data_IF_016705591069
#
_entry.id   IF_016705591069
#
_cell.length_a   1.000
_cell.length_b   1.000
_cell.length_c   1.000
_cell.angle_alpha   90.00
_cell.angle_beta   90.00
_cell.angle_gamma   90.00
#
_symmetry.space_group_name_H-M   'P 1'
#
loop_
_entity.id
_entity.type
_entity.pdbx_description
1 polymer ?
#
# COMPACT_ATOMS: atom_id res chain seq x y z
N UNK A 1 19.57 11.08 16.83
CA UNK A 1 19.52 11.57 15.43
C UNK A 1 20.06 12.36 14.85
N UNK A 2 21.22 12.15 14.29
CA UNK A 2 22.24 13.03 13.97
C UNK A 2 21.53 13.56 12.57
N UNK A 3 21.40 14.94 12.04
CA UNK A 3 21.24 15.43 10.93
C UNK A 3 21.54 14.23 10.23
N UNK A 4 20.87 14.26 9.27
CA UNK A 4 21.01 13.62 7.90
C UNK A 4 21.42 14.58 6.96
N UNK A 5 22.94 14.35 6.70
CA UNK A 5 23.59 15.45 6.08
C UNK A 5 22.83 14.93 4.98
N UNK A 6 23.06 16.71 4.34
CA UNK A 6 22.00 16.61 3.08
C UNK A 6 22.98 16.37 1.86
N UNK A 7 22.74 15.36 1.64
CA UNK A 7 23.73 14.81 0.37
C UNK A 7 23.81 12.97 0.68
N UNK A 8 23.92 12.08 1.91
CA UNK A 8 23.88 11.07 1.77
C UNK A 8 23.17 10.32 0.75
N UNK A 9 23.23 9.02 -0.02
CA UNK A 9 22.78 8.27 -0.26
C UNK A 9 21.47 7.90 -0.09
N UNK A 10 20.05 7.88 -0.60
CA UNK A 10 19.25 7.45 -0.06
C UNK A 10 19.80 5.44 -0.42
N UNK A 11 19.36 4.80 1.39
CA UNK A 11 19.96 3.25 1.36
C UNK A 11 18.29 2.74 0.71
N UNK A 12 18.98 2.10 -1.03
CA UNK A 12 17.62 1.57 -1.43
C UNK A 12 17.87 -0.18 -1.10
N UNK A 13 17.09 -1.54 -1.52
CA UNK A 13 17.29 -2.60 -1.36
C UNK A 13 18.60 -3.24 -1.89
N UNK A 14 18.92 -2.12 -3.30
CA UNK A 14 20.44 -2.47 -3.95
C UNK A 14 21.43 -2.25 -2.87
N UNK A 15 21.63 -1.04 -2.18
CA UNK A 15 22.19 -0.39 -1.38
C UNK A 15 22.58 -1.16 0.10
N UNK A 16 21.04 -1.61 0.34
CA UNK A 16 20.74 -2.15 1.85
C UNK A 16 22.04 -2.96 2.28
N UNK A 17 22.26 -4.06 1.59
CA UNK A 17 23.28 -4.77 1.61
C UNK A 17 24.81 -4.49 1.38
N UNK A 18 25.81 -5.18 2.55
CA UNK A 18 27.51 -5.12 2.58
C UNK A 18 27.81 -5.47 0.67
N UNK A 19 28.32 -4.85 0.58
CA UNK A 19 29.22 -5.62 -0.56
C UNK A 19 29.82 -6.81 -0.85
N UNK A 20 29.87 -7.15 0.72
CA UNK A 20 30.28 -8.61 1.01
C UNK A 20 28.75 -9.84 1.06
N UNK A 21 27.92 -8.73 1.04
CA UNK A 21 26.70 -9.94 1.07
C UNK A 21 26.09 -9.81 2.78
N UNK A 22 24.88 -10.57 2.46
CA UNK A 22 24.22 -10.67 4.06
C UNK A 22 24.21 -12.66 3.71
N UNK A 23 24.35 -12.81 4.75
CA UNK A 23 24.43 -14.38 5.02
C UNK A 23 23.36 -15.29 5.92
N UNK A 24 23.34 -16.11 5.63
CA UNK A 24 22.31 -17.18 7.06
C UNK A 24 23.50 -17.49 7.98
N UNK A 25 23.06 -17.99 9.07
CA UNK A 25 24.05 -18.79 10.21
C UNK A 25 24.54 -19.86 9.60
N UNK A 26 24.24 -20.40 8.29
CA UNK A 26 24.62 -21.79 7.38
C UNK A 26 25.69 -20.76 6.71
N UNK A 27 26.32 -20.04 6.51
CA UNK A 27 27.23 -19.34 5.47
C UNK A 27 26.38 -19.10 4.43
N UNK A 28 24.89 -19.35 3.76
CA UNK A 28 24.31 -19.11 2.81
C UNK A 28 23.88 -17.89 2.31
N UNK A 29 23.71 -17.12 0.99
CA UNK A 29 23.65 -15.84 0.71
C UNK A 29 22.26 -16.02 0.82
N UNK A 30 21.69 -14.53 1.29
CA UNK A 30 20.26 -14.53 0.81
C UNK A 30 19.75 -14.46 0.04
N UNK A 31 18.46 -15.08 -0.47
CA UNK A 31 17.64 -14.66 -1.75
C UNK A 31 17.27 -13.07 -2.17
N UNK A 32 16.90 -12.62 -3.21
CA UNK A 32 16.74 -11.22 -3.53
C UNK A 32 15.39 -10.92 -2.29
N UNK A 33 14.50 -12.12 -2.46
CA UNK A 33 13.21 -11.65 -1.44
C UNK A 33 13.07 -12.05 0.46
N UNK A 34 14.56 -12.65 0.48
CA UNK A 34 14.82 -12.67 2.03
C UNK A 34 15.69 -11.31 1.86
N UNK A 35 16.46 -10.94 1.24
CA UNK A 35 17.04 -9.81 1.69
C UNK A 35 15.83 -8.29 1.83
N UNK A 36 14.95 -8.50 0.68
CA UNK A 36 13.78 -7.48 1.01
C UNK A 36 12.77 -7.37 1.81
N UNK A 37 12.70 -8.72 2.45
CA UNK A 37 11.96 -9.29 3.85
C UNK A 37 12.76 -8.05 5.18
N UNK A 38 13.77 -8.58 4.98
CA UNK A 38 15.00 -8.02 6.35
C UNK A 38 14.99 -6.45 5.42
N UNK A 39 15.23 -6.20 4.63
CA UNK A 39 15.57 -4.73 4.49
C UNK A 39 14.33 -4.00 4.98
N UNK A 40 12.67 -4.44 5.08
CA UNK A 40 11.53 -3.52 5.31
C UNK A 40 11.26 -3.77 6.73
N UNK A 41 11.99 -4.97 7.62
CA UNK A 41 11.77 -5.22 8.58
C UNK A 41 12.78 -4.14 9.59
N UNK A 42 13.97 -3.69 8.57
CA UNK A 42 14.77 -3.07 9.21
C UNK A 42 14.65 -1.44 8.94
N UNK A 43 14.18 -1.09 7.59
CA UNK A 43 14.19 0.14 7.14
C UNK A 43 12.74 1.09 8.56
N UNK A 44 13.63 1.89 8.96
CA UNK A 44 13.02 3.34 9.69
C UNK A 44 11.70 2.23 10.52
N UNK A 45 12.09 1.31 11.17
CA UNK A 45 11.80 0.97 12.39
C UNK A 45 11.16 1.79 13.65
N UNK A 46 9.75 1.71 13.02
CA UNK A 46 8.97 3.06 14.16
C UNK A 46 7.68 2.75 14.48
N UNK A 47 7.84 1.08 14.57
CA UNK A 47 6.20 0.63 14.57
C UNK A 47 4.66 0.91 14.08
N UNK A 48 5.31 1.76 12.75
CA UNK A 48 4.69 2.39 11.23
C UNK A 48 4.14 3.59 11.64
N UNK A 49 4.38 4.34 12.76
CA UNK A 49 3.93 5.77 12.83
C UNK A 49 4.61 6.83 11.63
N UNK A 50 5.37 6.77 11.00
CA UNK A 50 5.76 7.76 10.16
C UNK A 50 4.72 7.32 8.97
N UNK A 51 4.65 5.92 8.71
CA UNK A 51 4.09 5.64 7.15
C UNK A 51 2.83 6.19 7.19
N UNK A 52 2.25 5.69 8.88
CA UNK A 52 0.87 5.69 8.93
C UNK A 52 0.54 7.54 8.78
N UNK A 53 1.43 8.27 9.48
CA UNK A 53 1.34 9.73 9.43
C UNK A 53 1.53 10.10 7.71
N UNK A 54 2.38 9.80 7.21
CA UNK A 54 2.52 9.89 5.56
C UNK A 54 1.00 9.76 5.29
N UNK A 55 0.67 8.72 5.27
CA UNK A 55 -0.27 8.06 4.30
C UNK A 55 -1.85 8.83 4.61
N UNK A 56 -2.64 9.59 6.21
CA UNK A 56 -2.45 10.32 6.52
C UNK A 56 -2.57 12.29 6.09
N UNK A 57 -1.41 12.42 6.34
CA UNK A 57 -1.06 13.27 5.48
C UNK A 57 -1.67 13.38 4.06
N UNK A 58 -1.31 12.45 3.24
CA UNK A 58 -1.36 12.39 1.43
C UNK A 58 -2.90 12.20 1.23
N UNK A 59 -4.01 11.72 2.16
CA UNK A 59 -5.26 11.55 2.37
C UNK A 59 -5.90 13.10 2.21
N UNK A 60 -5.48 13.68 3.77
CA UNK A 60 -5.90 15.11 3.70
C UNK A 60 -5.47 15.99 2.71
N UNK A 61 -4.42 15.60 1.96
CA UNK A 61 -3.91 16.89 0.89
C UNK A 61 -4.67 16.53 -0.34
N UNK A 62 -6.10 15.41 -0.88
CA UNK A 62 -6.70 14.99 -1.84
C UNK A 62 -7.96 16.30 -2.12
N UNK A 63 -8.43 16.67 -3.09
CA UNK A 63 -9.39 17.42 -2.93
C UNK A 63 -10.51 16.87 -1.92
N UNK A 64 -11.60 17.26 -2.05
CA UNK A 64 -12.94 16.89 -0.75
C UNK A 64 -13.51 15.96 -1.59
N UNK A 65 -13.64 16.26 -3.45
CA UNK A 65 -14.17 15.72 -3.59
C UNK A 65 -13.78 14.36 -4.56
N UNK A 66 -12.48 13.65 -4.48
CA UNK A 66 -11.98 12.88 -4.04
C UNK A 66 -12.58 11.38 -3.55
N UNK A 67 -12.41 10.57 -4.33
CA UNK A 67 -13.03 9.05 -3.89
C UNK A 67 -11.40 7.83 -3.50
N UNK A 68 -11.58 7.66 -2.65
CA UNK A 68 -10.89 6.33 -2.11
C UNK A 68 -11.29 5.26 -2.69
N UNK A 69 -10.74 4.49 -3.59
CA UNK A 69 -11.51 2.99 -3.50
C UNK A 69 -9.99 2.31 -3.50
N UNK A 70 -10.87 1.25 -2.49
CA UNK A 70 -10.30 0.33 -1.36
C UNK A 70 -10.30 -1.14 -1.93
N UNK A 71 -9.06 -1.56 -2.71
CA UNK A 71 -9.44 -3.10 -3.01
C UNK A 71 -8.41 -4.07 -2.44
N UNK A 72 -9.33 -4.69 -1.91
CA UNK A 72 -7.87 -6.16 -0.94
C UNK A 72 -7.55 -6.79 -2.03
N UNK A 73 -6.49 -7.61 -1.32
CA UNK A 73 -6.08 -8.88 -2.29
C UNK A 73 -7.21 -10.32 -2.15
N UNK A 74 -7.91 -10.14 -1.20
CA UNK A 74 -9.39 -11.43 -1.18
C UNK A 74 -10.35 -10.83 -2.02
N UNK A 75 -10.84 -9.77 -2.66
CA UNK A 75 -11.81 -9.18 -3.51
C UNK A 75 -12.81 -8.34 -2.91
N UNK A 76 -12.14 -7.58 -1.66
CA UNK A 76 -13.25 -6.80 -0.97
C UNK A 76 -12.90 -5.74 -1.50
N UNK A 77 -14.43 -5.07 -2.08
CA UNK A 77 -14.04 -3.28 -2.85
C UNK A 77 -14.99 -2.75 -1.83
N UNK A 78 -14.34 -1.57 -1.13
CA UNK A 78 -15.21 -0.62 -0.46
C UNK A 78 -14.60 1.14 -1.26
N UNK A 79 -15.56 2.00 -1.31
CA UNK A 79 -15.40 3.54 -1.42
C UNK A 79 -15.56 4.25 -0.41
N UNK A 80 -15.07 5.49 -0.13
CA UNK A 80 -15.24 6.24 0.77
C UNK A 80 -14.54 7.37 0.45
N UNK A 81 -14.92 8.57 1.79
CA UNK A 81 -13.59 9.79 0.99
C UNK A 81 -12.58 9.74 1.76
N UNK A 82 -11.40 10.41 1.50
CA UNK A 82 -10.01 10.69 2.25
C UNK A 82 -10.48 10.89 3.54
N UNK A 83 -11.09 11.85 3.78
CA UNK A 83 -11.67 12.19 5.33
C UNK A 83 -11.93 10.52 6.34
N UNK A 84 -12.42 9.77 5.57
CA UNK A 84 -12.68 8.88 6.46
C UNK A 84 -12.18 7.68 6.76
N UNK A 85 -10.91 8.08 7.53
CA UNK A 85 -9.93 7.87 7.53
C UNK A 85 -9.07 7.95 9.50
N UNK A 86 -9.40 6.71 10.13
CA UNK A 86 -8.91 6.64 11.75
C UNK A 86 -8.08 6.43 12.04
N UNK A 87 -7.27 6.58 12.93
CA UNK A 87 -6.02 6.10 13.08
C UNK A 87 -6.77 5.24 14.32
N UNK A 88 -5.74 3.89 14.73
CA UNK A 88 -6.17 2.83 15.44
C UNK A 88 -4.91 2.08 15.87
N UNK A 89 -4.37 2.12 17.14
CA UNK A 89 -3.59 1.64 17.84
C UNK A 89 -3.62 0.69 19.00
N UNK A 90 -3.03 -0.50 18.77
CA UNK A 90 -3.02 -1.16 20.13
C UNK A 90 -1.84 -1.78 20.45
N UNK A 91 -1.31 -2.17 21.87
CA UNK A 91 -0.09 -2.68 22.44
C UNK A 91 0.00 -4.44 21.72
N UNK A 92 0.72 -4.89 20.73
CA UNK A 92 1.61 -6.27 20.84
C UNK A 92 2.43 -6.84 21.21
N UNK A 93 2.62 -7.83 21.31
CA UNK A 93 4.05 -8.72 21.35
C UNK A 93 3.90 -9.22 19.96
N UNK A 94 5.65 -8.35 19.26
CA UNK A 94 5.58 -9.37 18.36
C UNK A 94 6.66 -11.12 18.39
N UNK A 95 5.52 -11.84 17.23
CA UNK A 95 6.25 -13.34 17.66
C UNK A 95 7.64 -13.44 17.34
N UNK A 96 7.84 -13.02 16.22
CA UNK A 96 9.37 -12.99 15.95
C UNK A 96 10.50 -11.70 16.56
N UNK A 97 11.67 -12.06 17.47
CA UNK A 97 12.43 -11.17 17.58
C UNK A 97 13.05 -10.20 16.40
N UNK A 98 13.33 -9.12 16.52
CA UNK A 98 14.05 -8.25 15.45
C UNK A 98 14.88 -7.18 16.42
N UNK A 99 16.17 -6.92 16.10
CA UNK A 99 17.34 -6.20 16.34
C UNK A 99 17.40 -5.03 15.57
N UNK A 100 17.62 -3.72 15.47
CA UNK A 100 18.29 -2.68 15.09
C UNK A 100 19.41 -2.24 15.19
N UNK A 101 20.09 -2.51 14.83
CA UNK A 101 21.55 -1.82 15.61
C UNK A 101 21.77 -0.30 14.48
N UNK A 102 21.97 1.12 15.13
CA UNK A 102 21.91 2.05 14.43
C UNK A 102 23.57 2.05 14.25
N UNK A 103 24.20 3.02 13.35
CA UNK A 103 25.52 3.29 13.65
C UNK A 103 26.17 3.84 14.85
N UNK A 104 25.33 4.71 15.79
CA UNK A 104 25.40 5.47 16.65
C UNK A 104 25.53 4.35 17.99
N UNK A 105 25.10 3.28 17.81
CA UNK A 105 25.31 2.52 19.07
C UNK A 105 23.78 1.82 19.44
N UNK A 106 22.72 2.83 19.50
CA UNK A 106 21.51 2.64 19.58
C UNK A 106 20.69 1.70 18.83
N UNK A 107 20.18 0.74 19.98
CA UNK A 107 19.76 -0.37 19.37
C UNK A 107 18.20 -0.25 19.48
N UNK A 108 17.74 -0.72 18.72
CA UNK A 108 15.87 -0.75 18.75
C UNK A 108 15.95 -2.17 19.21
N UNK A 109 15.08 -2.55 20.09
CA UNK A 109 14.46 -4.08 19.86
C UNK A 109 13.15 -4.24 19.78
N UNK A 110 12.48 -5.18 18.57
CA UNK A 110 11.28 -5.59 18.97
C UNK A 110 10.86 -6.91 19.44
N UNK A 111 9.98 -7.36 20.16
CA UNK A 111 9.82 -9.12 19.80
C UNK A 111 10.42 -9.20 21.67
N UNK A 112 11.42 -8.21 22.28
CA UNK A 112 12.92 -9.09 23.06
C UNK A 112 12.04 -8.16 24.47
N UNK A 113 11.47 -6.92 24.54
CA UNK A 113 10.84 -6.00 25.53
C UNK A 113 9.74 -5.97 26.12
N UNK A 114 8.95 -7.25 25.65
CA UNK A 114 7.39 -6.87 26.04
C UNK A 114 6.71 -5.69 24.98
N UNK A 115 5.69 -5.24 25.45
CA UNK A 115 4.27 -4.30 24.71
C UNK A 115 4.88 -3.78 23.59
N UNK A 116 4.56 -3.66 22.30
CA UNK A 116 5.01 -2.10 21.66
C UNK A 116 3.73 -1.87 21.21
N UNK A 117 3.69 -0.80 20.98
CA UNK A 117 2.60 0.12 20.07
C UNK A 117 2.98 -0.35 18.60
N UNK A 118 1.09 -0.61 18.28
CA UNK A 118 1.44 -0.99 16.97
C UNK A 118 0.32 -0.18 16.27
N UNK A 119 0.32 0.47 15.18
CA UNK A 119 -0.57 1.67 14.71
C UNK A 119 -0.94 0.76 13.51
N UNK A 120 -2.19 1.84 13.08
CA UNK A 120 -2.70 1.33 11.41
C UNK A 120 -3.89 2.50 11.28
N UNK A 121 -4.18 2.51 10.12
CA UNK A 121 -5.47 3.57 9.43
C UNK A 121 -6.41 2.53 8.95
N UNK A 122 -7.72 2.99 9.82
CA UNK A 122 -8.94 2.14 9.10
C UNK A 122 -9.58 3.54 8.64
N UNK A 123 -10.09 2.44 6.74
CA UNK A 123 -10.35 3.76 5.88
C UNK A 123 -12.46 2.99 5.71
N UNK A 124 -12.54 4.02 5.53
CA UNK A 124 -14.12 3.84 5.47
C UNK A 124 -15.01 4.44 6.56
N UNK A 125 -15.91 5.21 6.87
CA UNK A 125 -17.22 5.73 7.81
C UNK A 125 -17.20 4.23 8.73
N UNK A 126 -17.24 4.40 10.05
CA UNK A 126 -17.72 3.43 10.87
C UNK A 126 -18.87 3.27 10.98
N UNK A 127 -19.82 1.92 9.97
CA UNK A 127 -20.91 1.88 10.40
C UNK A 127 -21.19 1.08 11.81
N UNK A 128 -20.62 0.85 12.60
CA UNK A 128 -20.43 -0.46 13.55
C UNK A 128 -19.65 0.14 14.42
N UNK A 129 -19.65 -0.21 16.20
CA UNK A 129 -19.02 -0.07 17.12
C UNK A 129 -18.30 -1.19 17.09
N UNK A 130 -19.13 -2.73 17.22
CA UNK A 130 -18.59 -3.99 16.75
C UNK A 130 -17.63 -4.60 15.71
N UNK A 131 -16.44 -4.93 16.12
CA UNK A 131 -15.52 -4.90 15.12
C UNK A 131 -15.84 -6.37 13.39
N UNK A 132 -16.54 -6.93 13.75
CA UNK A 132 -17.17 -8.59 13.32
C UNK A 132 -17.95 -8.01 12.09
N UNK A 133 -18.87 -6.74 12.10
CA UNK A 133 -19.84 -6.10 11.27
C UNK A 133 -19.45 -4.77 10.58
N UNK A 134 -17.58 -4.18 11.16
CA UNK A 134 -17.17 -3.25 10.10
C UNK A 134 -16.96 -3.45 9.56
N UNK A 135 -17.30 -2.71 8.32
CA UNK A 135 -16.99 -2.67 6.61
C UNK A 135 -15.59 -1.96 6.15
N UNK A 136 -14.93 -1.18 7.40
CA UNK A 136 -13.82 -0.67 7.05
C UNK A 136 -12.62 -1.29 6.64
N UNK A 137 -11.83 -0.70 5.89
CA UNK A 137 -10.69 -1.44 5.60
C UNK A 137 -9.20 -1.23 6.38
N UNK A 138 -8.65 -2.10 6.77
CA UNK A 138 -7.03 -1.56 7.69
C UNK A 138 -6.25 -1.62 6.64
N UNK A 139 -5.30 -0.34 6.73
CA UNK A 139 -3.98 -0.50 5.80
C UNK A 139 -3.10 -0.02 6.87
N UNK A 140 -2.29 -1.15 6.76
CA UNK A 140 -1.18 -1.27 7.61
C UNK A 140 0.29 -1.42 7.15
N UNK A 141 0.78 -0.06 7.10
CA UNK A 141 2.08 0.31 6.24
C UNK A 141 3.18 -0.51 6.53
N UNK A 142 3.09 -0.79 8.58
CA UNK A 142 4.05 -1.04 8.79
C UNK A 142 4.11 -2.54 9.21
N UNK A 143 3.39 -3.57 8.41
CA UNK A 143 3.25 -4.84 8.85
C UNK A 143 5.08 -5.29 8.72
N UNK A 144 5.48 -5.46 7.69
CA UNK A 144 6.63 -6.08 7.89
C UNK A 144 7.71 -5.27 8.45
N UNK A 145 7.31 -4.35 9.30
CA UNK A 145 8.36 -4.52 10.62
C UNK A 145 8.36 -5.55 11.61
N UNK A 146 7.25 -6.52 11.44
CA UNK A 146 6.73 -7.43 12.22
C UNK A 146 7.37 -8.62 11.69
N UNK A 147 7.97 -8.44 10.98
CA UNK A 147 8.01 -9.76 9.39
C UNK A 147 6.80 -10.32 8.82
N UNK A 148 5.84 -9.57 8.82
CA UNK A 148 4.30 -10.16 8.30
C UNK A 148 4.31 -9.11 6.88
N UNK A 149 3.39 -9.99 6.25
CA UNK A 149 3.00 -9.80 4.90
C UNK A 149 1.28 -9.81 5.29
N UNK A 150 0.82 -8.91 4.20
CA UNK A 150 -0.85 -8.71 3.83
C UNK A 150 -1.02 -10.24 3.06
N UNK A 151 -2.61 -10.42 3.13
CA UNK A 151 -3.11 -11.55 2.25
C UNK A 151 -2.57 -11.79 1.26
N UNK A 152 -1.99 -10.68 0.38
CA UNK A 152 -1.86 -10.96 -0.99
C UNK A 152 -0.35 -10.90 -1.15
N UNK A 153 0.69 -11.03 0.31
CA UNK A 153 2.15 -11.34 0.03
C UNK A 153 3.04 -10.56 -0.09
N UNK A 154 1.93 -8.88 -0.04
CA UNK A 154 2.81 -7.55 -0.44
C UNK A 154 3.73 -7.43 1.43
N UNK A 155 4.33 -5.99 1.61
CA UNK A 155 4.92 -5.81 2.76
C UNK A 155 4.17 -4.48 3.46
N UNK A 156 2.90 -4.93 3.25
CA UNK A 156 1.74 -4.24 3.77
C UNK A 156 0.76 -4.77 3.88
N UNK A 157 -0.28 -4.56 4.73
CA UNK A 157 -1.55 -5.14 4.79
C UNK A 157 -2.83 -4.27 4.25
N UNK A 158 -3.28 -4.70 3.77
CA UNK A 158 -4.93 -3.55 3.10
C UNK A 158 -5.70 -5.07 2.83
N UNK A 159 -6.52 -4.98 4.01
CA UNK A 159 -7.38 -6.13 4.32
C UNK A 159 -8.86 -5.59 4.90
N UNK A 160 -10.05 -6.47 5.06
CA UNK A 160 -11.33 -5.99 5.65
C UNK A 160 -10.92 -5.80 7.12
N UNK A 161 -11.02 -5.04 8.16
CA UNK A 161 -11.03 -4.87 9.60
C UNK A 161 -10.82 -6.23 10.18
N UNK A 162 -11.66 -7.10 10.64
CA UNK A 162 -11.85 -8.44 11.07
C UNK A 162 -10.79 -9.38 10.37
N UNK A 163 -11.03 -9.61 9.27
CA UNK A 163 -9.86 -9.97 8.52
C UNK A 163 -7.86 -9.90 9.22
N UNK A 164 -8.09 -8.48 9.32
CA UNK A 164 -6.92 -7.87 9.76
C UNK A 164 -6.13 -8.71 11.05
N UNK A 165 -7.16 -8.30 11.54
CA UNK A 165 -7.24 -8.34 13.21
C UNK A 165 -6.91 -9.71 13.51
N UNK A 166 -7.98 -10.55 13.37
CA UNK A 166 -8.47 -11.98 13.65
C UNK A 166 -7.02 -12.83 13.11
N UNK A 167 -6.65 -12.60 12.03
CA UNK A 167 -6.14 -13.82 11.07
C UNK A 167 -4.50 -12.58 10.26
N UNK A 168 -4.50 -11.79 10.00
CA UNK A 168 -3.09 -11.12 9.69
C UNK A 168 -2.31 -10.36 10.90
N UNK A 169 -2.83 -10.00 11.42
CA UNK A 169 -1.61 -9.28 12.97
C UNK A 169 -1.78 -10.38 13.60
N UNK A 170 -2.47 -11.48 13.93
CA UNK A 170 -2.18 -12.49 14.90
C UNK A 170 -1.46 -13.71 14.54
N UNK A 171 -1.34 -13.60 13.18
CA UNK A 171 -0.04 -14.34 12.82
C UNK A 171 1.61 -13.70 12.82
N UNK A 172 1.21 -12.45 13.38
CA UNK A 172 2.96 -11.90 13.76
C UNK A 172 3.38 -11.68 14.84
N UNK A 173 2.12 -11.13 15.37
CA UNK A 173 1.92 -10.70 16.82
C UNK A 173 1.07 -11.17 17.42
N UNK A 174 1.37 -11.34 18.83
CA UNK A 174 0.23 -11.49 19.99
C UNK A 174 -0.78 -10.13 20.44
N UNK A 175 -1.94 -10.03 20.11
CA UNK A 175 -2.40 -9.07 20.59
C UNK A 175 -2.81 -9.55 22.45
N UNK A 176 -2.23 -8.26 23.16
CA UNK A 176 -2.31 -8.58 24.31
C UNK A 176 -3.24 -7.97 25.33
N UNK A 177 -4.51 -8.10 24.55
CA UNK A 177 -5.89 -7.80 25.26
C UNK A 177 -6.14 -6.19 25.59
N UNK A 178 -5.39 -5.38 25.37
CA UNK A 178 -5.39 -3.98 25.71
C UNK A 178 -6.84 -2.83 24.85
N UNK A 179 -7.29 -2.38 25.50
CA UNK A 179 -8.65 -1.28 24.47
C UNK A 179 -7.60 -0.82 23.25
N UNK A 180 -8.53 -0.88 22.35
CA UNK A 180 -8.01 -0.18 21.00
C UNK A 180 -8.51 1.26 21.10
N UNK A 181 -7.31 1.62 21.10
CA UNK A 181 -7.16 2.80 21.42
C UNK A 181 -7.15 3.68 19.24
N UNK A 182 -8.31 4.67 19.40
CA UNK A 182 -8.87 5.16 18.39
C UNK A 182 -8.91 7.00 18.59
N UNK A 183 -8.01 7.30 17.46
CA UNK A 183 -7.69 8.62 17.64
C UNK A 183 -7.57 9.59 16.16
N UNK A 184 -8.22 10.52 15.72
CA UNK A 184 -8.62 11.03 14.33
C UNK A 184 -6.96 11.67 13.19
N UNK A 185 -5.75 12.07 14.35
CA UNK A 185 -4.74 12.22 13.68
C UNK A 185 -3.63 11.96 14.48
N UNK A 186 -2.73 11.93 13.43
CA UNK A 186 -1.20 11.32 14.42
C UNK A 186 -0.18 12.83 14.04
N UNK A 187 0.39 13.10 15.14
CA UNK A 187 1.03 14.12 15.50
C UNK A 187 2.65 13.29 15.60
N UNK A 188 3.36 13.71 14.34
CA UNK A 188 4.77 13.05 14.77
C UNK A 188 5.71 14.02 15.86
N UNK A 189 6.43 13.49 16.41
CA UNK A 189 7.43 14.24 17.33
C UNK A 189 8.14 13.10 17.63
N UNK A 190 9.93 13.37 16.91
CA UNK A 190 10.21 15.06 17.23
C UNK A 190 10.30 15.70 16.26
N UNK A 191 10.96 16.86 15.71
CA UNK A 191 10.39 17.52 14.66
C UNK A 191 11.28 17.09 13.36
N UNK A 192 12.26 16.86 13.66
CA UNK A 192 12.78 15.93 12.85
C UNK A 192 12.28 14.97 11.93
N UNK A 193 11.80 14.00 12.73
CA UNK A 193 10.89 12.70 12.09
C UNK A 193 9.93 13.30 11.85
N UNK A 194 9.07 14.15 11.76
CA UNK A 194 8.07 14.71 11.13
C UNK A 194 8.58 15.63 9.67
N UNK A 195 10.10 16.23 9.79
CA UNK A 195 10.78 16.54 8.33
C UNK A 195 10.65 15.35 7.75
N UNK A 196 11.03 14.58 8.02
CA UNK A 196 11.47 12.96 7.22
C UNK A 196 9.93 12.60 6.57
N UNK A 197 8.93 12.45 7.45
CA UNK A 197 7.10 12.17 6.91
C UNK A 197 7.11 13.10 6.09
N UNK A 198 7.09 14.40 6.27
CA UNK A 198 6.95 15.44 5.25
C UNK A 198 7.35 15.54 3.87
N UNK A 199 9.05 15.08 4.34
CA UNK A 199 9.30 14.69 2.31
C UNK A 199 9.11 13.75 2.04
N UNK A 200 8.71 12.52 2.27
CA UNK A 200 8.20 11.15 1.70
C UNK A 200 6.68 11.91 1.29
N UNK A 201 5.77 12.61 2.20
CA UNK A 201 4.59 12.54 1.73
C UNK A 201 4.82 13.21 0.24
N UNK A 202 5.87 14.67 -0.06
CA UNK A 202 5.78 15.07 -0.72
C UNK A 202 6.31 14.48 -2.42
N UNK A 203 7.35 13.55 -1.74
CA UNK A 203 7.52 12.55 -2.96
C UNK A 203 6.09 11.81 -3.18
N UNK A 204 5.52 11.26 -2.59
CA UNK A 204 4.28 10.37 -2.88
C UNK A 204 3.26 11.60 -3.91
N UNK A 205 2.69 12.87 -3.04
CA UNK A 205 1.82 13.77 -3.91
C UNK A 205 2.57 14.09 -5.39
N UNK A 206 3.69 13.89 -5.38
CA UNK A 206 4.40 14.31 -6.90
C UNK A 206 3.96 13.05 -7.96
N UNK A 207 4.34 11.98 -7.29
CA UNK A 207 3.46 10.99 -8.16
C UNK A 207 2.45 10.60 -8.08
N UNK A 208 1.42 11.12 -7.59
CA UNK A 208 0.18 11.15 -7.81
C UNK A 208 -0.24 12.04 -8.87
N UNK A 209 0.35 13.30 -8.70
CA UNK A 209 -0.01 14.19 -9.74
C UNK A 209 0.78 13.42 -11.18
N UNK A 210 1.70 13.11 -11.39
CA UNK A 210 2.53 12.19 -12.57
C UNK A 210 0.88 11.16 -12.70
N UNK A 211 0.37 10.66 -12.05
CA UNK A 211 -0.58 9.42 -12.27
C UNK A 211 -1.56 10.29 -13.23
N UNK A 212 -2.34 11.18 -11.99
CA UNK A 212 -3.30 12.10 -12.24
C UNK A 212 -3.36 12.53 -13.83
N UNK A 213 -1.71 13.20 -14.62
CA UNK A 213 -1.53 13.49 -15.48
C UNK A 213 -1.17 12.35 -16.55
N UNK A 214 -1.79 11.23 -16.19
CA UNK A 214 -1.70 10.17 -17.42
C UNK A 214 -0.03 9.35 -17.40
N UNK A 215 0.81 9.76 -16.76
CA UNK A 215 1.73 9.28 -16.73
C UNK A 215 2.03 8.04 -15.48
N UNK A 216 1.52 6.90 -15.77
CA UNK A 216 1.46 5.88 -14.91
C UNK A 216 2.41 4.56 -15.15
N UNK A 217 3.12 5.14 -15.39
CA UNK A 217 4.08 4.17 -16.50
C UNK A 217 5.00 3.54 -14.90
N UNK A 218 5.24 3.30 -14.54
CA UNK A 218 5.88 2.26 -13.08
C UNK A 218 4.95 1.12 -12.69
N UNK A 219 6.34 0.16 -12.29
CA UNK A 219 5.94 -0.97 -11.41
C UNK A 219 5.14 -0.93 -10.31
N UNK A 220 4.01 -1.34 -10.04
CA UNK A 220 2.98 -1.78 -9.51
C UNK A 220 3.10 -2.16 -8.38
N UNK A 221 4.73 -2.94 -8.08
CA UNK A 221 5.31 -3.61 -6.83
C UNK A 221 6.06 -3.06 -5.87
N UNK A 222 7.62 -2.33 -6.96
CA UNK A 222 8.70 -1.91 -6.25
C UNK A 222 8.19 -0.15 -6.29
N UNK A 223 7.65 0.62 -7.38
CA UNK A 223 7.60 1.75 -7.46
C UNK A 223 8.12 2.24 -8.65
N UNK A 224 9.28 1.59 -9.18
CA UNK A 224 10.09 1.96 -10.42
C UNK A 224 9.30 2.32 -11.61
N UNK A 225 9.76 3.64 -12.00
CA UNK A 225 9.51 4.48 -13.24
C UNK A 225 9.84 3.97 -14.30
N UNK A 226 9.78 4.64 -15.99
CA UNK A 226 9.56 4.59 -16.91
C UNK A 226 9.84 2.76 -17.04
N UNK A 227 8.76 2.20 -16.53
CA UNK A 227 8.37 0.55 -17.25
C UNK A 227 7.44 0.54 -18.18
N UNK A 228 8.06 -0.56 -19.06
CA UNK A 228 7.56 -0.81 -20.29
C UNK A 228 6.63 -2.42 -20.49
N UNK A 229 7.35 -2.85 -19.39
CA UNK A 229 6.45 -4.37 -19.41
C UNK A 229 4.82 -4.08 -18.94
N UNK A 230 3.80 -4.15 -19.76
CA UNK A 230 2.43 -4.13 -19.05
C UNK A 230 1.84 -5.48 -19.38
N UNK A 231 0.90 -5.69 -17.98
CA UNK A 231 0.73 -6.54 -17.78
C UNK A 231 -0.39 -7.35 -19.31
N UNK A 232 -0.19 -8.63 -19.45
CA UNK A 232 -0.88 -8.81 -20.48
C UNK A 232 -2.29 -9.30 -20.99
N UNK A 233 -3.03 -9.32 -19.81
CA UNK A 233 -4.08 -9.40 -19.40
C UNK A 233 -4.91 -8.24 -19.37
N UNK A 234 -4.53 -7.19 -18.52
CA UNK A 234 -5.69 -5.89 -18.25
C UNK A 234 -5.11 -5.33 -19.28
N UNK A 235 -3.90 -5.03 -19.95
CA UNK A 235 -2.79 -3.56 -20.81
C UNK A 235 -3.39 -2.64 -19.68
N UNK A 236 -3.29 -2.46 -18.24
CA UNK A 236 -3.21 -1.34 -17.91
C UNK A 236 -1.94 -1.12 -16.88
N UNK A 237 -1.79 -2.03 -16.08
CA UNK A 237 -0.90 -2.61 -15.00
C UNK A 237 0.80 -2.64 -15.64
N UNK A 238 1.83 -2.06 -14.91
CA UNK A 238 2.96 -1.92 -15.49
C UNK A 238 3.84 -2.74 -14.27
N UNK A 239 4.87 -3.72 -14.40
CA UNK A 239 5.13 -4.43 -13.96
C UNK A 239 7.00 -4.87 -14.21
N UNK A 240 8.34 -4.99 -14.02
CA UNK A 240 9.91 -4.74 -13.81
C UNK A 240 9.33 -6.29 -13.97
N UNK A 241 10.33 -6.88 -14.79
CA UNK A 241 10.21 -8.38 -14.91
C UNK A 241 10.01 -9.37 -13.57
N UNK A 242 10.72 -8.77 -12.77
CA UNK A 242 11.56 -9.80 -11.43
C UNK A 242 10.23 -9.24 -10.00
N UNK A 243 9.44 -8.57 -10.42
CA UNK A 243 8.47 -8.35 -10.03
C UNK A 243 7.22 -8.00 -10.03
N UNK A 244 7.13 -8.98 -11.47
CA UNK A 244 5.77 -9.54 -12.05
C UNK A 244 4.78 -10.33 -10.99
N UNK A 245 5.63 -11.36 -10.52
CA UNK A 245 5.32 -12.30 -10.18
C UNK A 245 4.84 -12.42 -8.74
N UNK A 246 5.91 -11.36 -7.98
CA UNK A 246 5.17 -11.08 -6.76
C UNK A 246 3.99 -10.08 -6.63
N UNK A 247 3.82 -8.96 -7.38
CA UNK A 247 2.69 -8.48 -7.38
C UNK A 247 1.60 -9.19 -8.13
N UNK A 248 1.38 -10.33 -8.85
CA UNK A 248 0.59 -10.92 -9.42
C UNK A 248 -0.29 -11.21 -8.86
N UNK A 249 0.43 -11.80 -7.25
CA UNK A 249 -0.59 -12.49 -6.20
C UNK A 249 -1.84 -11.31 -5.89
N UNK A 250 -1.77 -9.99 -5.85
CA UNK A 250 -2.71 -9.39 -5.58
C UNK A 250 -3.10 -9.16 -7.06
N UNK A 251 -2.40 -8.48 -8.42
CA UNK A 251 -2.78 -8.04 -9.15
C UNK A 251 -3.90 -9.04 -9.76
N UNK A 252 -3.99 -10.30 -9.52
CA UNK A 252 -4.53 -11.11 -10.09
C UNK A 252 -6.11 -11.28 -9.92
N UNK A 253 -6.46 -10.60 -8.85
CA UNK A 253 -7.60 -10.41 -8.19
C UNK A 253 -8.59 -9.13 -9.07
N UNK A 254 -8.08 -8.31 -9.19
CA UNK A 254 -8.51 -7.30 -9.95
C UNK A 254 -8.30 -7.29 -11.68
N UNK A 255 -7.45 -7.73 -12.14
CA UNK A 255 -6.76 -7.81 -13.40
C UNK A 255 -7.94 -8.46 -14.53
N UNK A 256 -8.74 -7.75 -14.92
CA UNK A 256 -10.10 -8.09 -15.86
C UNK A 256 -9.26 -7.62 -17.31
N UNK A 257 -9.90 -8.46 -18.59
CA UNK A 257 -9.73 -7.65 -19.51
C UNK A 257 -10.33 -6.72 -19.89
N UNK A 258 -9.52 -5.68 -20.94
CA UNK A 258 -10.11 -4.68 -21.24
C UNK A 258 -11.28 -5.29 -22.33
N UNK A 259 -12.71 -4.14 -22.37
CA UNK A 259 -13.96 -4.08 -22.75
C UNK A 259 -12.66 -4.50 -24.17
N UNK A 260 -13.15 -5.89 -24.52
CA UNK A 260 -13.64 -6.06 -25.87
C UNK A 260 -14.10 -5.00 -26.61
N UNK A 261 -13.79 -4.06 -27.60
CA UNK A 261 -14.31 -3.39 -28.19
C UNK A 261 -15.38 -4.41 -29.06
N UNK A 262 -16.53 -4.14 -28.70
CA UNK A 262 -17.66 -4.89 -29.38
C UNK A 262 -17.79 -4.52 -30.67
N UNK A 263 -17.04 -5.37 -31.30
CA UNK A 263 -17.38 -4.71 -33.04
C UNK A 263 -17.62 -4.06 -33.65
N UNK A 264 -17.29 -2.29 -33.63
CA UNK A 264 -18.03 -1.53 -33.78
C UNK A 264 -18.11 -1.84 -35.75
N UNK A 265 -18.33 -3.12 -36.29
CA UNK A 265 -18.03 -3.54 -37.32
C UNK A 265 -19.91 -3.52 -37.26
N UNK A 266 -20.43 -2.63 -37.30
CA UNK A 266 -21.63 -1.93 -37.79
C UNK A 266 -21.81 -2.13 -39.74
N UNK A 267 -21.18 -2.76 -39.69
CA UNK A 267 -21.40 -3.26 -41.23
C UNK A 267 -22.95 -3.01 -41.44
N UNK A 268 -23.30 -1.38 -41.18
CA UNK A 268 -24.69 -1.03 -42.29
C UNK A 268 -24.62 -1.38 -43.64
N UNK A 269 -25.47 -2.32 -44.21
CA UNK A 269 -26.25 -2.64 -45.24
C UNK A 269 -26.94 -1.47 -45.46
N UNK A 270 -26.85 -0.20 -46.00
CA UNK A 270 -27.51 0.44 -46.80
C UNK A 270 -28.67 -0.38 -48.35
N UNK A 271 -29.19 -1.08 -47.52
CA UNK A 271 -30.44 -1.34 -48.58
C UNK A 271 -31.03 -0.06 -48.87
N UNK A 272 -31.01 0.64 -50.05
CA UNK A 272 -31.77 1.73 -50.00
C UNK A 272 -33.23 1.49 -50.34
N UNK A 273 -34.07 1.99 -49.84
CA UNK A 273 -35.76 2.08 -50.30
C UNK A 273 -36.04 3.91 -50.32
N UNK A 274 -36.07 4.17 -51.44
CA UNK A 274 -36.62 5.18 -51.45
C UNK A 274 -38.24 5.33 -51.65
N UNK A 275 -38.69 5.38 -50.71
CA UNK A 275 -40.67 5.88 -50.73
C UNK A 275 -40.60 6.97 -50.91
N UNK A 276 -41.08 7.81 -52.10
CA UNK A 276 -41.43 9.21 -52.01
C UNK A 276 -43.11 8.89 -52.12
N UNK A 277 -43.40 9.70 -50.87
CA UNK A 277 -44.91 9.89 -50.90
C UNK A 277 -45.67 11.61 -50.76
N UNK A 278 -45.84 11.56 -52.07
CA UNK A 278 -46.56 13.28 -51.97
C UNK A 278 -47.74 12.96 -50.96
N UNK A 279 -48.74 14.71 -50.94
CA UNK A 279 -49.55 14.90 -50.82
C UNK A 279 -50.08 15.21 -49.55
N UNK A 280 -50.27 16.59 -49.68
CA UNK A 280 -51.77 17.13 -49.64
C UNK A 280 -52.11 18.26 -48.65
N UNK A 281 -51.77 19.65 -48.96
CA UNK A 281 -52.14 20.82 -48.80
C UNK A 281 -53.74 20.50 -47.60
N UNK A 282 -54.11 21.61 -46.46
CA UNK A 282 -55.19 22.14 -46.45
C UNK A 282 -55.28 23.13 -45.34
N UNK A 283 -55.35 24.22 -45.24
CA UNK A 283 -56.22 25.35 -44.37
C UNK A 283 -55.73 25.13 -43.14
#
# INVERSE_FOLDING_TARGET
>A
MKELEDGAPRVTLDTFASPEGVRTPDDQPLSRKDLEDVYWRCKTFDSGYVLAYVAQQVFDALPPTATLSIRTSQGYDVTCAPKDTTVAEIAVLAREPCMHVVLDGEQNLSGFDGPLPWIWLFLGAPESEKPDIDTRAVLDLGLAQLGGHGSGGEHFALERGVHYLDVVLNRFAVDLGGDLKLSHKITLSPPVVRAHGDAVKAMVLQRLAKVAGGNDQFCRHCGKDEITLLCSRCKKAYFCKECLNQGWKYHKRWCHPPPTNAMEGGREKEEGNLEVTEGTSVA
#
